data_IF_738497790660
#
_entry.id   IF_738497790660
#
_cell.length_a   1.000
_cell.length_b   1.000
_cell.length_c   1.000
_cell.angle_alpha   90.00
_cell.angle_beta   90.00
_cell.angle_gamma   90.00
#
_symmetry.space_group_name_H-M   'P 1'
#
loop_
_entity.id
_entity.type
_entity.pdbx_description
1 polymer ?
2 non-polymer ?
3 non-polymer ?
4 water ?
#
# COMPACT_ATOMS: atom_id res chain seq x y z
N UNK A 1 -9.93 -2.46 -16.51
CA UNK A 1 -10.10 -1.02 -16.59
C UNK A 1 -10.74 -0.43 -15.35
N UNK A 2 -10.48 0.86 -15.17
CA UNK A 2 -11.00 1.61 -14.02
C UNK A 2 -12.51 1.39 -13.89
N UNK A 3 -13.20 1.23 -15.01
CA UNK A 3 -14.66 1.26 -15.02
C UNK A 3 -15.25 0.01 -14.37
N UNK A 4 -14.79 -1.19 -14.74
CA UNK A 4 -15.15 -2.38 -13.95
C UNK A 4 -13.90 -3.25 -13.70
N UNK A 5 -13.16 -2.87 -12.66
CA UNK A 5 -12.20 -3.77 -12.07
C UNK A 5 -12.91 -4.66 -11.05
N UNK A 6 -12.17 -5.60 -10.47
CA UNK A 6 -12.63 -6.28 -9.28
C UNK A 6 -12.87 -5.29 -8.16
N UNK A 7 -13.75 -5.65 -7.24
CA UNK A 7 -13.93 -4.89 -6.01
C UNK A 7 -13.16 -5.58 -4.88
N UNK A 8 -13.07 -4.89 -3.75
CA UNK A 8 -12.48 -5.50 -2.56
C UNK A 8 -13.29 -6.72 -2.14
N UNK A 9 -14.62 -6.65 -2.23
CA UNK A 9 -15.43 -7.79 -1.82
C UNK A 9 -15.12 -9.01 -2.68
N UNK A 10 -14.88 -8.80 -3.97
CA UNK A 10 -14.46 -9.92 -4.82
C UNK A 10 -13.05 -10.38 -4.50
N UNK A 11 -12.16 -9.47 -4.10
CA UNK A 11 -10.84 -9.90 -3.63
C UNK A 11 -10.99 -10.81 -2.41
N UNK A 12 -11.86 -10.43 -1.47
CA UNK A 12 -12.11 -11.30 -0.30
C UNK A 12 -12.55 -12.69 -0.75
N UNK A 13 -13.51 -12.76 -1.65
CA UNK A 13 -14.00 -14.04 -2.17
C UNK A 13 -12.85 -14.91 -2.69
N UNK A 14 -12.01 -14.34 -3.54
CA UNK A 14 -10.92 -15.13 -4.12
C UNK A 14 -9.89 -15.56 -3.07
N UNK A 15 -9.60 -14.71 -2.08
CA UNK A 15 -8.74 -15.17 -0.99
C UNK A 15 -9.40 -16.29 -0.20
N UNK A 16 -10.71 -16.17 0.07
CA UNK A 16 -11.42 -17.25 0.72
C UNK A 16 -11.33 -18.55 -0.06
N UNK A 17 -11.49 -18.47 -1.38
CA UNK A 17 -11.40 -19.68 -2.20
C UNK A 17 -10.00 -20.27 -2.17
N UNK A 18 -8.97 -19.41 -2.15
CA UNK A 18 -7.59 -19.89 -2.06
C UNK A 18 -7.33 -20.64 -0.75
N UNK A 19 -7.88 -20.15 0.36
CA UNK A 19 -7.68 -20.83 1.64
C UNK A 19 -8.46 -22.14 1.68
N UNK A 20 -9.72 -22.12 1.23
CA UNK A 20 -10.53 -23.33 1.22
C UNK A 20 -9.91 -24.42 0.34
N UNK A 21 -9.31 -24.03 -0.77
CA UNK A 21 -8.63 -25.01 -1.61
C UNK A 21 -7.20 -25.31 -1.14
N UNK A 22 -6.75 -24.70 -0.05
CA UNK A 22 -5.41 -24.95 0.49
C UNK A 22 -4.34 -24.65 -0.56
N UNK A 23 -4.55 -23.54 -1.28
CA UNK A 23 -3.64 -23.03 -2.32
C UNK A 23 -2.46 -22.30 -1.66
N UNK A 24 -1.56 -23.07 -1.08
CA UNK A 24 -0.54 -22.52 -0.19
C UNK A 24 0.80 -22.32 -0.88
N UNK A 25 1.47 -21.24 -0.48
CA UNK A 25 2.81 -20.91 -0.97
C UNK A 25 3.71 -20.68 0.25
N UNK A 26 4.87 -21.35 0.28
CA UNK A 26 5.80 -21.18 1.39
C UNK A 26 6.50 -19.84 1.27
N UNK A 27 6.62 -19.14 2.40
CA UNK A 27 7.17 -17.79 2.47
C UNK A 27 8.69 -17.82 2.53
N UNK A 28 9.29 -16.66 2.27
CA UNK A 28 10.72 -16.45 2.50
C UNK A 28 11.15 -16.88 3.90
N UNK A 29 10.24 -16.85 4.86
CA UNK A 29 10.51 -17.25 6.23
C UNK A 29 10.04 -18.65 6.56
N UNK A 30 9.61 -19.42 5.56
CA UNK A 30 9.18 -20.80 5.76
C UNK A 30 7.74 -20.96 6.21
N UNK A 31 6.97 -19.88 6.27
CA UNK A 31 5.58 -19.94 6.70
C UNK A 31 4.69 -20.08 5.47
N UNK A 32 3.41 -20.39 5.67
CA UNK A 32 2.47 -20.49 4.55
C UNK A 32 1.85 -19.12 4.24
N UNK A 33 1.57 -18.91 2.96
CA UNK A 33 0.74 -17.80 2.52
C UNK A 33 -0.28 -18.30 1.52
N UNK A 34 -1.37 -17.55 1.39
CA UNK A 34 -2.25 -17.64 0.23
C UNK A 34 -2.11 -16.33 -0.53
N UNK A 35 -2.32 -16.37 -1.85
CA UNK A 35 -2.04 -15.22 -2.70
C UNK A 35 -3.08 -15.06 -3.81
N UNK A 36 -3.21 -13.82 -4.25
CA UNK A 36 -3.68 -13.50 -5.59
C UNK A 36 -2.48 -12.98 -6.37
N UNK A 37 -2.18 -13.62 -7.51
CA UNK A 37 -1.05 -13.25 -8.35
C UNK A 37 -1.54 -12.30 -9.43
N UNK A 38 -0.83 -11.20 -9.62
CA UNK A 38 -1.26 -10.21 -10.60
C UNK A 38 -2.59 -9.59 -10.22
N UNK A 39 -2.79 -9.34 -8.93
CA UNK A 39 -4.06 -8.78 -8.47
C UNK A 39 -4.28 -7.43 -9.11
N UNK A 40 -5.53 -7.13 -9.43
CA UNK A 40 -5.90 -5.81 -9.95
C UNK A 40 -7.33 -5.55 -9.55
N UNK A 41 -7.54 -4.50 -8.75
CA UNK A 41 -8.88 -4.22 -8.25
C UNK A 41 -8.99 -2.75 -7.90
N UNK A 42 -10.21 -2.23 -7.98
CA UNK A 42 -10.49 -0.90 -7.46
C UNK A 42 -10.60 -0.99 -5.95
N UNK A 43 -9.84 -0.15 -5.25
CA UNK A 43 -9.87 -0.11 -3.80
C UNK A 43 -11.12 0.68 -3.40
N UNK A 44 -12.27 0.00 -3.42
CA UNK A 44 -13.54 0.66 -3.10
C UNK A 44 -13.88 0.57 -1.63
N UNK A 45 -13.03 -0.06 -0.83
CA UNK A 45 -13.08 -0.07 0.62
C UNK A 45 -11.69 0.18 1.15
N UNK A 46 -11.55 0.76 2.33
CA UNK A 46 -10.22 1.08 2.88
C UNK A 46 -9.51 -0.07 3.59
N UNK A 47 -10.06 -1.28 3.53
CA UNK A 47 -9.46 -2.44 4.18
C UNK A 47 -10.02 -3.68 3.49
N UNK A 48 -9.34 -4.79 3.67
CA UNK A 48 -9.85 -6.06 3.16
C UNK A 48 -10.30 -6.91 4.35
N UNK A 49 -9.36 -7.29 5.20
CA UNK A 49 -9.64 -7.99 6.45
C UNK A 49 -8.92 -7.27 7.58
N UNK A 50 -9.47 -7.40 8.78
CA UNK A 50 -8.84 -6.86 9.97
C UNK A 50 -9.57 -5.64 10.51
N UNK A 51 -9.09 -5.17 11.65
CA UNK A 51 -9.69 -4.04 12.33
C UNK A 51 -9.08 -2.74 11.86
N UNK A 52 -9.84 -1.66 12.03
CA UNK A 52 -9.30 -0.32 11.88
C UNK A 52 -8.14 -0.11 12.87
N UNK A 53 -7.19 0.74 12.48
CA UNK A 53 -6.19 1.21 13.42
C UNK A 53 -5.74 2.58 12.91
N UNK A 54 -6.64 3.55 13.06
CA UNK A 54 -6.32 4.90 12.62
C UNK A 54 -5.09 5.44 13.32
N UNK A 55 -4.81 4.97 14.54
CA UNK A 55 -3.73 5.55 15.32
C UNK A 55 -2.36 5.10 14.81
N UNK A 56 -2.20 3.83 14.47
CA UNK A 56 -0.93 3.41 13.87
C UNK A 56 -0.72 4.09 12.52
N UNK A 57 -1.78 4.20 11.72
CA UNK A 57 -1.66 4.84 10.41
C UNK A 57 -1.22 6.29 10.55
N UNK A 58 -1.72 6.98 11.58
CA UNK A 58 -1.30 8.37 11.75
C UNK A 58 0.17 8.46 12.15
N UNK A 59 0.64 7.51 12.95
CA UNK A 59 2.07 7.48 13.29
C UNK A 59 2.91 7.26 12.04
N UNK A 60 2.49 6.32 11.18
CA UNK A 60 3.24 6.09 9.95
C UNK A 60 3.23 7.31 9.05
N UNK A 61 2.10 8.02 8.98
CA UNK A 61 2.03 9.25 8.19
C UNK A 61 3.04 10.28 8.68
N UNK A 62 3.12 10.47 10.01
CA UNK A 62 4.09 11.43 10.53
C UNK A 62 5.51 11.02 10.21
N UNK A 63 5.81 9.73 10.31
CA UNK A 63 7.12 9.24 9.91
C UNK A 63 7.39 9.52 8.43
N UNK A 64 6.39 9.33 7.57
CA UNK A 64 6.57 9.64 6.14
C UNK A 64 6.83 11.13 5.93
N UNK A 65 6.06 11.99 6.62
CA UNK A 65 6.29 13.43 6.48
C UNK A 65 7.69 13.82 6.94
N UNK A 66 8.28 13.12 7.90
CA UNK A 66 9.64 13.42 8.30
C UNK A 66 10.66 13.04 7.25
N UNK A 67 10.30 12.13 6.34
CA UNK A 67 11.19 11.58 5.31
C UNK A 67 12.37 10.81 5.90
N UNK A 68 12.33 10.44 7.17
CA UNK A 68 13.46 9.78 7.79
C UNK A 68 13.59 8.34 7.34
N UNK A 69 14.81 7.95 6.95
CA UNK A 69 15.09 6.57 6.59
C UNK A 69 15.40 5.67 7.80
N UNK A 70 15.17 6.15 9.02
CA UNK A 70 15.51 5.41 10.23
C UNK A 70 14.24 5.07 11.00
N UNK A 71 14.09 3.78 11.35
CA UNK A 71 12.82 3.32 11.90
C UNK A 71 12.56 3.89 13.28
N UNK A 72 13.61 4.26 14.03
CA UNK A 72 13.38 4.79 15.37
C UNK A 72 12.61 6.10 15.34
N UNK A 73 12.70 6.84 14.22
CA UNK A 73 11.97 8.08 14.06
C UNK A 73 10.47 7.88 13.90
N UNK A 74 9.99 6.65 13.73
CA UNK A 74 8.54 6.43 13.81
C UNK A 74 8.06 6.87 15.21
N UNK A 75 7.00 7.65 15.31
CA UNK A 75 6.57 8.15 16.63
C UNK A 75 6.31 7.02 17.62
N UNK A 76 6.76 7.22 18.87
CA UNK A 76 6.50 6.20 19.86
C UNK A 76 7.39 4.98 19.70
N UNK A 77 6.97 3.89 20.34
CA UNK A 77 7.74 2.66 20.26
C UNK A 77 7.61 2.07 18.85
N UNK A 78 8.73 1.99 18.15
CA UNK A 78 8.70 1.55 16.76
C UNK A 78 8.23 0.10 16.68
N UNK A 79 7.29 -0.25 15.79
CA UNK A 79 6.80 -1.62 15.72
C UNK A 79 7.92 -2.63 15.50
N UNK A 80 7.73 -3.83 16.05
CA UNK A 80 8.76 -4.86 15.96
C UNK A 80 9.08 -5.21 14.51
N UNK A 81 8.10 -5.18 13.61
CA UNK A 81 8.40 -5.53 12.22
C UNK A 81 9.37 -4.52 11.62
N UNK A 82 9.24 -3.25 11.99
CA UNK A 82 10.18 -2.25 11.49
C UNK A 82 11.56 -2.45 12.09
N UNK A 83 11.64 -2.75 13.39
CA UNK A 83 12.93 -3.03 14.01
C UNK A 83 13.61 -4.23 13.34
N UNK A 84 12.82 -5.26 12.97
CA UNK A 84 13.39 -6.48 12.39
C UNK A 84 14.00 -6.22 11.02
N UNK A 85 13.34 -5.41 10.18
CA UNK A 85 13.83 -5.24 8.81
C UNK A 85 14.90 -4.17 8.68
N UNK A 86 15.20 -3.43 9.76
CA UNK A 86 16.12 -2.31 9.65
C UNK A 86 17.57 -2.78 9.62
N UNK A 87 18.45 -1.90 9.15
CA UNK A 87 19.87 -2.22 9.07
C UNK A 87 20.51 -2.21 10.46
N UNK A 88 21.80 -2.54 10.49
CA UNK A 88 22.57 -2.48 11.74
C UNK A 88 22.59 -1.07 12.33
N UNK A 89 22.32 -0.04 11.52
CA UNK A 89 22.23 1.34 11.99
C UNK A 89 20.79 1.82 12.08
N UNK A 90 19.81 0.92 12.00
CA UNK A 90 18.42 1.30 12.14
C UNK A 90 17.79 1.85 10.88
N UNK A 91 18.41 1.64 9.73
CA UNK A 91 18.00 2.28 8.48
C UNK A 91 17.16 1.33 7.62
N UNK A 92 16.26 1.91 6.81
CA UNK A 92 15.40 1.15 5.91
C UNK A 92 15.40 1.85 4.55
N UNK A 93 14.59 1.32 3.63
CA UNK A 93 14.35 1.96 2.35
C UNK A 93 12.95 2.54 2.22
N UNK A 94 11.96 1.84 2.76
CA UNK A 94 10.55 2.08 2.42
C UNK A 94 9.91 3.14 3.29
N UNK A 95 10.51 4.32 3.36
CA UNK A 95 9.79 5.49 3.85
C UNK A 95 9.17 6.15 2.62
N UNK A 96 7.85 6.05 2.51
CA UNK A 96 7.16 6.52 1.32
C UNK A 96 7.16 8.04 1.24
N UNK A 97 7.22 8.74 2.38
CA UNK A 97 7.40 10.17 2.34
C UNK A 97 8.74 10.58 1.77
N UNK A 98 9.80 9.84 2.13
CA UNK A 98 11.07 10.04 1.46
C UNK A 98 10.92 9.79 -0.03
N UNK A 99 10.20 8.72 -0.41
CA UNK A 99 10.12 8.35 -1.81
C UNK A 99 9.51 9.48 -2.64
N UNK A 100 8.46 10.12 -2.13
CA UNK A 100 7.78 11.11 -2.96
C UNK A 100 8.20 12.55 -2.66
N UNK A 101 8.79 12.83 -1.50
CA UNK A 101 9.11 14.20 -1.14
C UNK A 101 10.59 14.52 -1.04
N UNK A 102 11.47 13.53 -0.98
CA UNK A 102 12.88 13.83 -0.84
C UNK A 102 13.50 14.24 -2.17
N UNK A 103 14.37 15.25 -2.12
CA UNK A 103 15.20 15.61 -3.27
C UNK A 103 16.06 14.42 -3.71
N UNK A 104 16.50 13.60 -2.76
CA UNK A 104 17.35 12.47 -3.10
C UNK A 104 16.62 11.39 -3.86
N UNK A 105 15.28 11.42 -3.92
CA UNK A 105 14.57 10.55 -4.85
C UNK A 105 13.96 11.34 -6.00
N UNK A 106 14.49 12.53 -6.28
CA UNK A 106 14.22 13.28 -7.50
C UNK A 106 12.82 13.89 -7.52
N UNK A 107 12.32 14.29 -6.36
CA UNK A 107 11.16 15.19 -6.25
C UNK A 107 9.94 14.64 -6.99
N UNK A 108 9.57 13.39 -6.63
CA UNK A 108 8.51 12.70 -7.36
C UNK A 108 7.18 13.46 -7.28
N UNK A 109 6.77 13.84 -6.07
CA UNK A 109 5.49 14.51 -5.91
C UNK A 109 5.47 15.84 -6.65
N UNK A 110 6.49 16.68 -6.42
CA UNK A 110 6.52 18.00 -7.04
C UNK A 110 6.58 17.92 -8.57
N UNK A 111 7.31 16.94 -9.10
CA UNK A 111 7.42 16.84 -10.56
C UNK A 111 6.13 16.31 -11.17
N UNK A 112 5.50 15.34 -10.51
CA UNK A 112 4.19 14.89 -10.95
C UNK A 112 3.18 16.04 -10.89
N UNK A 113 3.22 16.83 -9.80
CA UNK A 113 2.34 17.99 -9.68
C UNK A 113 2.58 18.98 -10.81
N UNK A 114 3.84 19.29 -11.10
CA UNK A 114 4.16 20.22 -12.18
C UNK A 114 3.73 19.67 -13.54
N UNK A 115 3.98 18.38 -13.78
CA UNK A 115 3.58 17.77 -15.05
C UNK A 115 2.07 17.89 -15.28
N UNK A 116 1.27 17.51 -14.28
CA UNK A 116 -0.18 17.55 -14.44
C UNK A 116 -0.70 18.99 -14.44
N UNK A 117 0.02 19.90 -13.79
CA UNK A 117 -0.39 21.30 -13.83
C UNK A 117 -0.25 21.90 -15.22
N UNK A 118 0.75 21.47 -15.99
CA UNK A 118 0.92 22.01 -17.33
C UNK A 118 0.20 21.19 -18.39
N UNK A 119 0.02 19.89 -18.18
CA UNK A 119 -0.75 19.06 -19.10
C UNK A 119 -1.69 18.17 -18.31
N UNK A 120 -2.93 18.66 -18.08
CA UNK A 120 -3.92 17.87 -17.33
C UNK A 120 -4.15 16.46 -17.87
N UNK A 121 -4.03 16.27 -19.17
CA UNK A 121 -4.25 14.96 -19.80
C UNK A 121 -2.99 14.11 -19.84
N UNK A 122 -1.90 14.56 -19.23
CA UNK A 122 -0.63 13.86 -19.34
C UNK A 122 -0.73 12.40 -18.93
N UNK A 123 -0.02 11.54 -19.66
CA UNK A 123 0.25 10.17 -19.27
C UNK A 123 1.59 10.02 -18.54
N UNK A 124 2.30 11.12 -18.31
CA UNK A 124 3.60 11.12 -17.65
C UNK A 124 3.53 11.62 -16.22
N UNK A 125 2.35 11.68 -15.62
CA UNK A 125 2.22 12.09 -14.24
C UNK A 125 2.36 10.88 -13.35
N UNK A 126 3.51 10.73 -12.69
CA UNK A 126 3.79 9.48 -11.99
C UNK A 126 4.75 9.75 -10.85
N UNK A 127 4.65 8.95 -9.80
CA UNK A 127 5.60 9.01 -8.70
C UNK A 127 6.28 7.65 -8.62
N UNK A 128 7.59 7.65 -8.81
CA UNK A 128 8.37 6.44 -8.95
C UNK A 128 9.02 6.19 -7.59
N UNK A 129 8.53 5.15 -6.90
CA UNK A 129 9.00 4.85 -5.55
C UNK A 129 10.29 4.03 -5.58
N UNK A 130 10.27 2.91 -6.30
CA UNK A 130 11.42 2.01 -6.33
C UNK A 130 12.46 2.56 -7.31
N UNK A 131 13.55 1.83 -7.50
CA UNK A 131 14.67 2.31 -8.29
C UNK A 131 15.48 1.11 -8.77
N UNK A 132 16.14 1.20 -9.93
CA UNK A 132 16.93 0.05 -10.42
C UNK A 132 17.97 -0.45 -9.41
N UNK A 133 18.62 0.46 -8.68
CA UNK A 133 19.63 0.03 -7.72
C UNK A 133 19.05 -0.75 -6.54
N UNK A 134 17.72 -0.83 -6.44
CA UNK A 134 17.09 -1.65 -5.40
C UNK A 134 17.54 -3.11 -5.46
N UNK A 135 17.99 -3.59 -6.64
CA UNK A 135 18.52 -4.95 -6.73
C UNK A 135 19.68 -5.18 -5.76
N UNK A 136 20.37 -4.12 -5.37
CA UNK A 136 21.47 -4.17 -4.41
C UNK A 136 21.15 -3.45 -3.10
N UNK A 137 20.30 -2.43 -3.13
CA UNK A 137 20.03 -1.61 -1.94
C UNK A 137 19.14 -2.31 -0.93
N UNK A 138 18.38 -3.33 -1.34
CA UNK A 138 17.38 -3.90 -0.44
C UNK A 138 17.99 -4.51 0.80
N UNK A 139 19.27 -4.90 0.78
CA UNK A 139 19.88 -5.42 2.00
C UNK A 139 21.14 -4.64 2.40
N UNK A 140 21.16 -3.34 2.12
CA UNK A 140 22.26 -2.49 2.56
C UNK A 140 22.42 -2.56 4.07
N UNK A 141 23.66 -2.77 4.53
CA UNK A 141 23.97 -2.80 5.96
C UNK A 141 23.12 -3.83 6.72
N UNK A 142 22.67 -4.86 6.03
CA UNK A 142 21.89 -5.91 6.66
C UNK A 142 20.42 -5.60 6.86
N UNK A 143 19.89 -4.54 6.26
CA UNK A 143 18.44 -4.40 6.25
C UNK A 143 17.83 -5.48 5.35
N UNK A 144 16.50 -5.62 5.41
CA UNK A 144 15.79 -6.54 4.51
C UNK A 144 14.54 -5.80 4.05
N UNK A 145 14.71 -4.95 3.02
CA UNK A 145 13.65 -4.01 2.68
C UNK A 145 13.76 -3.72 1.18
N UNK A 146 13.17 -4.61 0.38
CA UNK A 146 13.04 -4.42 -1.05
C UNK A 146 11.72 -3.67 -1.26
N UNK A 147 11.80 -2.41 -1.70
CA UNK A 147 10.63 -1.55 -1.81
C UNK A 147 9.43 -2.30 -2.40
N UNK A 148 8.30 -2.23 -1.69
CA UNK A 148 7.10 -2.97 -2.12
C UNK A 148 6.26 -2.19 -3.13
N UNK A 149 6.20 -0.87 -3.03
CA UNK A 149 5.53 -0.06 -4.03
C UNK A 149 6.51 0.28 -5.15
N UNK A 150 6.11 0.02 -6.39
CA UNK A 150 6.96 0.36 -7.53
C UNK A 150 6.70 1.80 -7.99
N UNK A 151 5.48 2.05 -8.47
CA UNK A 151 5.08 3.35 -9.02
C UNK A 151 3.63 3.63 -8.65
N UNK A 152 3.28 4.92 -8.60
CA UNK A 152 1.87 5.34 -8.58
C UNK A 152 1.70 6.39 -9.66
N UNK A 153 0.78 6.13 -10.59
CA UNK A 153 0.53 7.03 -11.70
C UNK A 153 -0.80 7.75 -11.48
N UNK A 154 -0.86 9.01 -11.91
CA UNK A 154 -2.04 9.82 -11.70
C UNK A 154 -2.58 10.29 -13.05
N UNK A 155 -3.84 9.97 -13.31
CA UNK A 155 -4.47 10.23 -14.60
C UNK A 155 -5.77 10.99 -14.35
N UNK A 156 -5.83 12.21 -14.89
CA UNK A 156 -6.98 13.09 -14.70
C UNK A 156 -7.88 12.95 -15.90
N UNK A 157 -9.07 12.38 -15.71
CA UNK A 157 -10.05 12.22 -16.78
C UNK A 157 -11.42 12.63 -16.27
N UNK A 158 -12.14 13.44 -17.06
CA UNK A 158 -13.44 13.98 -16.62
C UNK A 158 -13.33 14.65 -15.27
N UNK A 159 -12.23 15.39 -15.06
CA UNK A 159 -12.00 16.18 -13.85
C UNK A 159 -11.87 15.31 -12.59
N UNK A 160 -11.63 14.01 -12.74
CA UNK A 160 -11.35 13.13 -11.62
C UNK A 160 -9.91 12.63 -11.73
N UNK A 161 -9.18 12.70 -10.62
CA UNK A 161 -7.79 12.23 -10.60
C UNK A 161 -7.79 10.78 -10.12
N UNK A 162 -7.44 9.88 -11.03
CA UNK A 162 -7.33 8.46 -10.74
C UNK A 162 -5.89 8.10 -10.42
N UNK A 163 -5.70 7.19 -9.47
CA UNK A 163 -4.38 6.70 -9.08
C UNK A 163 -4.27 5.22 -9.42
N UNK A 164 -3.21 4.88 -10.16
CA UNK A 164 -2.94 3.50 -10.53
C UNK A 164 -1.71 3.09 -9.72
N UNK A 165 -1.94 2.32 -8.67
CA UNK A 165 -0.91 1.92 -7.71
C UNK A 165 -0.34 0.60 -8.19
N UNK A 166 0.98 0.55 -8.39
CA UNK A 166 1.66 -0.67 -8.85
C UNK A 166 2.62 -1.13 -7.78
N UNK A 167 2.30 -2.25 -7.13
CA UNK A 167 3.10 -2.83 -6.05
C UNK A 167 3.59 -4.21 -6.45
N UNK A 168 4.82 -4.57 -6.05
CA UNK A 168 5.26 -5.92 -6.33
C UNK A 168 4.71 -6.90 -5.30
N UNK A 169 4.35 -6.41 -4.11
CA UNK A 169 4.04 -7.25 -2.96
C UNK A 169 3.23 -6.43 -1.96
N UNK A 170 2.17 -7.03 -1.43
CA UNK A 170 1.34 -6.33 -0.46
C UNK A 170 0.68 -7.34 0.47
N UNK A 171 0.89 -7.17 1.76
CA UNK A 171 0.18 -7.99 2.74
C UNK A 171 -1.25 -7.48 2.87
N UNK A 172 -2.21 -8.39 2.70
CA UNK A 172 -3.63 -8.06 2.71
C UNK A 172 -4.06 -7.41 4.02
N UNK A 173 -3.47 -7.80 5.16
CA UNK A 173 -4.04 -7.44 6.45
C UNK A 173 -3.53 -6.10 6.96
N UNK A 174 -2.26 -6.00 7.36
CA UNK A 174 -1.77 -4.68 7.77
C UNK A 174 -1.40 -3.84 6.55
N UNK A 175 -0.68 -4.45 5.60
CA UNK A 175 -0.18 -3.75 4.41
C UNK A 175 -1.23 -2.95 3.67
N UNK A 176 -2.27 -3.62 3.16
CA UNK A 176 -3.22 -2.90 2.31
C UNK A 176 -3.87 -1.74 3.07
N UNK A 177 -4.27 -1.98 4.32
CA UNK A 177 -5.00 -0.94 5.04
C UNK A 177 -4.12 0.28 5.30
N UNK A 178 -2.88 0.05 5.73
CA UNK A 178 -1.94 1.16 5.90
C UNK A 178 -1.63 1.84 4.57
N UNK A 179 -1.33 1.04 3.53
CA UNK A 179 -0.93 1.62 2.25
C UNK A 179 -2.10 2.32 1.57
N UNK A 180 -3.32 1.78 1.69
CA UNK A 180 -4.47 2.50 1.14
C UNK A 180 -4.59 3.87 1.78
N UNK A 181 -4.52 3.93 3.12
CA UNK A 181 -4.61 5.21 3.80
C UNK A 181 -3.59 6.20 3.25
N UNK A 182 -2.36 5.73 3.03
CA UNK A 182 -1.31 6.59 2.49
C UNK A 182 -1.62 7.04 1.07
N UNK A 183 -2.01 6.10 0.20
CA UNK A 183 -2.28 6.50 -1.18
C UNK A 183 -3.49 7.42 -1.28
N UNK A 184 -4.50 7.23 -0.43
CA UNK A 184 -5.64 8.15 -0.40
C UNK A 184 -5.21 9.52 0.10
N UNK A 185 -4.29 9.56 1.08
CA UNK A 185 -3.72 10.82 1.53
C UNK A 185 -3.04 11.57 0.40
N UNK A 186 -2.17 10.89 -0.35
CA UNK A 186 -1.42 11.56 -1.41
C UNK A 186 -2.36 12.05 -2.50
N UNK A 187 -3.32 11.19 -2.88
CA UNK A 187 -4.29 11.58 -3.91
C UNK A 187 -5.05 12.83 -3.51
N UNK A 188 -5.58 12.85 -2.28
CA UNK A 188 -6.32 14.03 -1.83
C UNK A 188 -5.43 15.26 -1.81
N UNK A 189 -4.16 15.09 -1.41
CA UNK A 189 -3.23 16.22 -1.40
C UNK A 189 -2.96 16.73 -2.81
N UNK A 190 -2.80 15.81 -3.77
CA UNK A 190 -2.57 16.20 -5.16
C UNK A 190 -3.79 16.92 -5.72
N UNK A 191 -4.99 16.43 -5.44
CA UNK A 191 -6.21 17.13 -5.84
C UNK A 191 -6.22 18.55 -5.27
N UNK A 192 -5.97 18.67 -3.96
CA UNK A 192 -6.00 19.97 -3.31
C UNK A 192 -4.94 20.90 -3.87
N UNK A 193 -3.74 20.37 -4.12
CA UNK A 193 -2.66 21.20 -4.62
C UNK A 193 -2.95 21.70 -6.03
N UNK A 194 -3.51 20.83 -6.89
CA UNK A 194 -3.84 21.28 -8.24
C UNK A 194 -5.00 22.27 -8.22
N UNK A 195 -6.01 22.01 -7.41
CA UNK A 195 -7.13 22.95 -7.32
C UNK A 195 -6.68 24.29 -6.78
N UNK A 196 -5.82 24.29 -5.75
CA UNK A 196 -5.29 25.54 -5.24
C UNK A 196 -4.47 26.28 -6.27
N UNK A 197 -3.92 25.56 -7.27
CA UNK A 197 -3.13 26.23 -8.28
C UNK A 197 -3.97 27.01 -9.28
N UNK A 198 -5.19 26.55 -9.55
CA UNK A 198 -6.05 27.17 -10.57
C UNK A 198 -7.49 26.78 -10.28
N UNK A 199 -8.33 27.78 -9.97
CA UNK A 199 -9.71 27.56 -9.58
C UNK A 199 -10.61 27.07 -10.72
N UNK A 200 -10.14 27.17 -11.97
CA UNK A 200 -10.90 26.62 -13.09
C UNK A 200 -10.75 25.11 -13.23
N UNK A 201 -9.76 24.49 -12.57
CA UNK A 201 -9.53 23.06 -12.75
C UNK A 201 -10.69 22.24 -12.18
N UNK A 202 -11.03 22.48 -10.92
CA UNK A 202 -12.18 21.87 -10.26
C UNK A 202 -12.09 20.35 -10.24
N UNK A 203 -10.93 19.84 -9.86
CA UNK A 203 -10.73 18.40 -9.84
C UNK A 203 -11.32 17.80 -8.55
N UNK A 204 -11.65 16.51 -8.63
CA UNK A 204 -12.01 15.72 -7.46
C UNK A 204 -11.22 14.40 -7.50
N UNK A 205 -11.09 13.77 -6.34
CA UNK A 205 -10.45 12.46 -6.29
C UNK A 205 -11.27 11.44 -7.07
N UNK A 206 -10.59 10.63 -7.86
CA UNK A 206 -11.22 9.55 -8.59
C UNK A 206 -11.02 8.22 -7.89
N UNK A 207 -10.81 7.18 -8.68
CA UNK A 207 -10.65 5.84 -8.14
C UNK A 207 -9.18 5.52 -7.92
N UNK A 208 -8.92 4.71 -6.91
CA UNK A 208 -7.58 4.18 -6.66
C UNK A 208 -7.60 2.72 -7.11
N UNK A 209 -6.82 2.41 -8.15
CA UNK A 209 -6.71 1.05 -8.67
C UNK A 209 -5.46 0.40 -8.13
N UNK A 210 -5.62 -0.78 -7.56
CA UNK A 210 -4.58 -1.48 -6.82
C UNK A 210 -4.11 -2.64 -7.70
N UNK A 211 -2.82 -2.63 -8.05
CA UNK A 211 -2.22 -3.67 -8.87
C UNK A 211 -1.04 -4.25 -8.11
N UNK A 212 -1.09 -5.55 -7.83
CA UNK A 212 -0.13 -6.16 -6.93
C UNK A 212 0.37 -7.46 -7.55
N UNK A 213 1.70 -7.62 -7.64
CA UNK A 213 2.26 -8.87 -8.14
C UNK A 213 1.87 -10.05 -7.27
N UNK A 214 2.12 -9.95 -5.96
CA UNK A 214 1.66 -10.95 -5.01
C UNK A 214 0.90 -10.24 -3.89
N UNK A 215 -0.42 -10.35 -3.90
CA UNK A 215 -1.27 -9.87 -2.83
C UNK A 215 -1.56 -11.06 -1.91
N UNK A 216 -1.03 -11.04 -0.69
CA UNK A 216 -0.95 -12.29 0.07
C UNK A 216 -1.42 -12.12 1.52
N UNK A 217 -1.83 -13.25 2.10
CA UNK A 217 -2.15 -13.37 3.52
C UNK A 217 -1.21 -14.38 4.15
N UNK A 218 -0.59 -14.00 5.25
CA UNK A 218 0.24 -14.94 6.01
C UNK A 218 -0.63 -15.86 6.86
N UNK A 219 -0.10 -17.05 7.16
CA UNK A 219 -0.87 -18.02 7.93
C UNK A 219 -1.34 -17.49 9.27
N UNK A 220 -0.58 -16.57 9.89
CA UNK A 220 -0.99 -15.97 11.16
C UNK A 220 -2.30 -15.19 11.06
N UNK A 221 -2.76 -14.88 9.85
CA UNK A 221 -4.02 -14.19 9.64
C UNK A 221 -5.05 -15.05 8.93
N UNK A 222 -4.77 -16.35 8.71
CA UNK A 222 -5.77 -17.20 8.06
C UNK A 222 -7.09 -17.20 8.81
N UNK A 223 -7.04 -17.05 10.14
CA UNK A 223 -8.27 -17.04 10.93
C UNK A 223 -9.21 -15.92 10.49
N UNK A 224 -8.67 -14.76 10.09
CA UNK A 224 -9.51 -13.67 9.61
C UNK A 224 -10.23 -14.07 8.32
N UNK A 225 -9.49 -14.68 7.39
CA UNK A 225 -10.09 -15.14 6.14
C UNK A 225 -11.16 -16.18 6.44
N UNK A 226 -10.82 -17.17 7.26
CA UNK A 226 -11.76 -18.22 7.60
C UNK A 226 -13.00 -17.67 8.28
N UNK A 227 -12.83 -16.77 9.24
CA UNK A 227 -14.01 -16.22 9.90
C UNK A 227 -14.89 -15.46 8.92
N UNK A 228 -14.28 -14.67 8.02
CA UNK A 228 -15.09 -13.98 7.03
C UNK A 228 -15.76 -14.97 6.09
N UNK A 229 -15.04 -16.02 5.70
CA UNK A 229 -15.59 -17.05 4.82
C UNK A 229 -16.87 -17.65 5.40
N UNK A 230 -16.93 -17.80 6.72
CA UNK A 230 -18.03 -18.46 7.40
C UNK A 230 -19.15 -17.53 7.80
N UNK A 231 -18.86 -16.24 8.00
CA UNK A 231 -19.82 -15.32 8.60
C UNK A 231 -20.02 -14.03 7.84
N UNK A 232 -19.12 -13.64 6.94
CA UNK A 232 -19.21 -12.34 6.31
C UNK A 232 -18.66 -11.19 7.14
N UNK A 233 -18.16 -11.48 8.33
CA UNK A 233 -17.57 -10.45 9.20
C UNK A 233 -16.09 -10.28 8.82
N UNK A 234 -15.71 -9.06 8.48
CA UNK A 234 -14.35 -8.82 8.01
C UNK A 234 -13.34 -8.76 9.14
N UNK A 235 -13.78 -8.84 10.39
CA UNK A 235 -12.87 -8.79 11.52
C UNK A 235 -13.41 -9.64 12.65
N UNK A 236 -12.51 -10.30 13.36
CA UNK A 236 -12.78 -10.91 14.65
C UNK A 236 -11.49 -10.85 15.45
N UNK A 237 -11.61 -10.65 16.76
CA UNK A 237 -10.42 -10.68 17.60
C UNK A 237 -9.89 -12.11 17.67
N UNK A 238 -8.56 -12.24 17.80
CA UNK A 238 -7.99 -13.58 17.85
C UNK A 238 -8.53 -14.37 19.04
N UNK A 239 -8.80 -13.68 20.16
CA UNK A 239 -9.37 -14.36 21.32
C UNK A 239 -10.74 -14.94 20.99
N UNK A 240 -11.60 -14.18 20.29
CA UNK A 240 -12.95 -14.64 20.02
C UNK A 240 -13.00 -15.72 18.93
N UNK A 241 -11.95 -15.83 18.11
CA UNK A 241 -12.01 -16.72 16.95
C UNK A 241 -12.10 -18.19 17.38
N UNK A 242 -13.03 -18.91 16.76
CA UNK A 242 -13.24 -20.34 16.93
C UNK A 242 -13.18 -20.97 15.53
N UNK A 243 -12.18 -21.83 15.31
CA UNK A 243 -12.07 -22.46 14.01
C UNK A 243 -10.75 -23.19 13.83
N UNK A 244 -10.41 -23.45 12.56
CA UNK A 244 -9.32 -24.34 12.22
C UNK A 244 -7.95 -23.74 12.49
N UNK A 245 -7.80 -22.42 12.33
CA UNK A 245 -6.48 -21.80 12.22
C UNK A 245 -6.02 -21.10 13.50
N UNK A 246 -6.36 -21.67 14.66
CA UNK A 246 -5.76 -21.26 15.95
C UNK A 246 -5.87 -19.77 16.24
X LIG B 1 13.88 1.37 17.42
X LIG C 1 9.12 -9.63 0.39
X LIG C 1 10.05 -8.45 0.19
X LIG C 1 9.90 -10.92 0.36
X LIG C 1 8.06 -9.64 -0.69
X LIG C 1 8.43 -9.50 1.74
#
# INVERSE_FOLDING_TARGET
MISDSMTVEEIRLHLGLALKEKDFVVDKTGVKTIEIIGASFVADEPFIFGALNDEYIQRELEWYKSKSLFVKDIPGETPKIWQQVASSKGEINSNYGWAIWSEDNYAQYDMCLAELGQNPDSRRGIMIYTRPSMQFDYNKDGMSDFMCTNTVQYLIRDKKINAVVNMRSNDVVFGFRNDYAWQKYVLDKLVSDLNAGDSTRQYKAGSIIWNVGSLHVYSRHFYLVDHWWKTGETHISKKDYVGKYA
IOD I
PO4 P O1 O2 O3 O4
#
